data_IF_377496523152
#
_entry.id   IF_377496523152
#
_cell.length_a   1.000
_cell.length_b   1.000
_cell.length_c   1.000
_cell.angle_alpha   90.00
_cell.angle_beta   90.00
_cell.angle_gamma   90.00
#
_symmetry.space_group_name_H-M   'P 1'
#
loop_
_entity.id
_entity.type
_entity.pdbx_description
1 polymer ?
#
# COMPACT_ATOMS: atom_id res chain seq x y z
N UNK A 1 -5.56 26.88 7.85
CA UNK A 1 -5.97 26.12 7.11
C UNK A 1 -7.13 25.77 6.42
N UNK A 2 -7.56 25.65 5.58
CA UNK A 2 -9.40 25.08 5.12
C UNK A 2 -9.23 23.84 5.48
N UNK A 3 -10.71 23.19 6.09
CA UNK A 3 -10.56 21.86 6.34
C UNK A 3 -10.57 20.84 5.07
N UNK A 4 -10.21 21.15 3.61
CA UNK A 4 -9.78 20.79 2.44
C UNK A 4 -8.28 20.21 2.54
N UNK A 5 -7.73 21.40 2.60
CA UNK A 5 -6.11 21.55 3.28
C UNK A 5 -5.86 20.14 4.29
N UNK A 6 -6.55 19.93 5.01
CA UNK A 6 -6.33 18.99 6.71
C UNK A 6 -6.54 18.09 5.91
N UNK A 7 -8.05 17.32 5.49
CA UNK A 7 -7.85 16.37 4.59
C UNK A 7 -7.01 15.74 3.92
N UNK A 8 -6.32 16.56 2.64
CA UNK A 8 -5.39 16.20 2.25
C UNK A 8 -4.13 16.10 2.38
N UNK A 9 -3.88 16.67 3.65
CA UNK A 9 -2.70 16.34 4.46
C UNK A 9 -2.66 14.99 4.86
N UNK A 10 -4.10 14.82 5.85
CA UNK A 10 -4.60 13.43 6.53
C UNK A 10 -3.91 12.41 4.98
N UNK A 11 -4.37 12.58 4.06
CA UNK A 11 -4.65 11.31 2.80
C UNK A 11 -3.48 11.22 2.39
N UNK A 12 -2.51 12.17 2.17
CA UNK A 12 -1.37 12.19 1.97
C UNK A 12 -0.44 11.22 2.56
N UNK A 13 -0.35 11.72 4.16
CA UNK A 13 0.35 11.14 5.81
C UNK A 13 -0.25 9.49 5.85
N UNK A 14 -1.35 9.03 5.46
CA UNK A 14 -2.27 7.61 5.31
C UNK A 14 -1.37 6.89 4.26
N UNK A 15 -1.52 7.51 2.95
CA UNK A 15 -0.79 6.49 1.47
C UNK A 15 0.43 6.57 1.82
N UNK A 16 1.04 7.31 2.36
CA UNK A 16 2.74 7.52 2.44
C UNK A 16 3.25 6.22 3.56
N UNK A 17 2.50 5.91 4.81
CA UNK A 17 2.35 5.00 5.70
C UNK A 17 2.24 3.34 4.84
N UNK A 18 0.56 3.42 4.09
CA UNK A 18 0.20 2.71 3.24
C UNK A 18 1.27 2.27 2.50
N UNK A 19 2.12 2.88 1.70
CA UNK A 19 3.30 3.02 0.64
C UNK A 19 4.37 2.20 1.01
N UNK A 20 5.10 2.46 2.37
CA UNK A 20 6.28 2.51 3.29
C UNK A 20 6.26 0.98 3.30
N UNK A 21 5.02 0.75 4.53
CA UNK A 21 4.15 -0.69 5.15
C UNK A 21 4.45 -1.55 3.88
N UNK A 22 3.91 -1.44 2.83
CA UNK A 22 3.59 -2.44 1.84
C UNK A 22 4.95 -2.78 0.84
N UNK A 23 6.04 -1.43 0.60
CA UNK A 23 7.69 -2.09 0.63
C UNK A 23 8.34 -3.02 1.87
N UNK A 24 7.57 -2.23 2.70
CA UNK A 24 8.87 -3.14 3.97
C UNK A 24 8.48 -4.62 4.37
N UNK A 25 7.30 -4.95 4.16
CA UNK A 25 6.35 -6.51 4.18
C UNK A 25 7.28 -6.95 2.67
N UNK A 26 7.24 -6.32 2.08
CA UNK A 26 7.83 -6.88 0.66
C UNK A 26 9.04 -7.19 0.54
N UNK A 27 9.71 -6.31 1.43
CA UNK A 27 11.30 -6.79 1.61
C UNK A 27 11.94 -7.79 2.73
N UNK A 28 10.36 -7.80 3.98
CA UNK A 28 10.44 -8.82 4.97
C UNK A 28 10.78 -10.30 3.82
N UNK A 29 9.70 -10.25 2.95
CA UNK A 29 9.29 -11.57 2.40
C UNK A 29 9.94 -11.71 1.44
N UNK A 30 11.04 -11.31 1.21
CA UNK A 30 12.13 -11.51 0.03
C UNK A 30 13.27 -11.75 0.60
N UNK A 31 13.54 -10.99 2.12
CA UNK A 31 14.94 -11.87 2.73
C UNK A 31 14.23 -13.00 3.36
N UNK A 32 13.47 -13.47 3.99
CA UNK A 32 12.88 -14.78 4.37
C UNK A 32 13.43 -16.20 3.21
N UNK A 33 13.41 -15.83 1.83
CA UNK A 33 13.68 -16.51 1.26
C UNK A 33 12.78 -18.11 1.20
N UNK A 34 13.83 -19.00 1.35
CA UNK A 34 13.70 -20.31 1.53
C UNK A 34 13.05 -20.71 2.75
N UNK A 35 13.71 -19.86 4.49
CA UNK A 35 13.94 -20.81 4.78
C UNK A 35 12.47 -19.66 6.05
N UNK A 36 12.33 -19.83 6.97
CA UNK A 36 10.98 -19.42 7.51
C UNK A 36 11.43 -19.01 8.94
N UNK A 37 11.43 -17.55 9.35
CA UNK A 37 11.83 -17.30 10.45
C UNK A 37 11.49 -17.47 11.53
N UNK A 38 11.88 -17.16 12.79
CA UNK A 38 10.94 -17.46 14.11
C UNK A 38 10.06 -16.93 14.37
N UNK A 39 9.46 -17.56 14.85
CA UNK A 39 7.55 -17.28 15.04
C UNK A 39 7.46 -16.34 15.26
N UNK A 40 8.11 -15.45 16.57
CA UNK A 40 8.22 -14.06 16.99
C UNK A 40 8.16 -12.83 15.83
N UNK A 41 8.91 -13.21 14.90
CA UNK A 41 9.15 -11.92 13.94
C UNK A 41 7.89 -12.32 13.13
N UNK A 42 7.62 -13.80 13.05
CA UNK A 42 6.36 -13.42 11.94
C UNK A 42 5.22 -12.39 12.71
N UNK A 43 4.58 -13.06 13.93
CA UNK A 43 4.20 -12.55 14.41
C UNK A 43 3.96 -11.20 15.07
N UNK A 44 5.39 -10.68 14.92
CA UNK A 44 5.54 -8.83 14.96
C UNK A 44 5.16 -8.03 13.66
N UNK A 45 5.05 -8.97 12.57
CA UNK A 45 4.94 -8.37 11.16
C UNK A 45 3.87 -8.71 11.02
N UNK A 46 3.12 -8.99 11.13
CA UNK A 46 1.55 -9.69 10.41
C UNK A 46 0.62 -8.63 11.94
N UNK A 47 1.21 -8.61 13.22
CA UNK A 47 0.39 -7.21 14.11
C UNK A 47 0.90 -5.79 13.78
N UNK A 48 2.03 -5.77 13.20
CA UNK A 48 2.02 -4.63 12.27
C UNK A 48 1.24 -3.85 11.24
N UNK A 49 1.04 -5.08 9.88
CA UNK A 49 0.44 -5.32 9.12
C UNK A 49 -1.15 -4.48 9.46
N UNK A 50 -1.73 -5.67 10.63
CA UNK A 50 -2.83 -5.15 10.89
C UNK A 50 -3.42 -4.03 11.64
N UNK A 51 -2.24 -3.43 12.31
CA UNK A 51 -2.56 -2.65 13.09
C UNK A 51 -2.06 -1.06 12.65
N UNK A 52 -1.36 -1.19 11.78
CA UNK A 52 -0.77 0.20 11.26
C UNK A 52 -1.31 0.02 9.58
N UNK A 53 -0.16 -0.83 8.71
CA UNK A 53 -0.59 -1.07 7.10
C UNK A 53 -1.89 -1.08 6.85
N UNK A 54 -3.07 -1.85 7.30
CA UNK A 54 -4.00 -2.54 7.25
C UNK A 54 -4.95 -0.86 7.07
N UNK A 55 -4.97 -0.10 8.48
CA UNK A 55 -5.58 0.75 9.10
C UNK A 55 -5.09 1.60 7.66
N UNK A 56 -4.09 2.12 7.49
CA UNK A 56 -3.65 3.38 6.41
C UNK A 56 -3.84 2.88 5.01
N UNK A 57 -4.31 1.64 4.79
CA UNK A 57 -4.94 1.50 3.34
C UNK A 57 -6.30 2.23 3.43
N UNK A 58 -7.03 1.97 4.50
CA UNK A 58 -8.32 2.04 4.66
C UNK A 58 -8.62 3.63 4.70
N UNK A 59 -7.72 4.04 5.49
CA UNK A 59 -7.86 5.39 5.35
C UNK A 59 -7.27 6.27 4.65
N UNK A 60 -6.41 5.85 3.45
CA UNK A 60 -6.12 6.53 2.34
C UNK A 60 -7.02 6.17 1.04
N UNK A 61 -8.07 4.88 1.24
CA UNK A 61 -9.27 4.63 0.42
C UNK A 61 -9.92 5.97 0.65
N UNK A 62 -9.94 6.16 2.18
CA UNK A 62 -11.66 6.90 2.54
C UNK A 62 -11.43 8.03 2.32
N UNK A 63 -9.94 8.76 2.44
CA UNK A 63 -9.52 9.97 2.64
C UNK A 63 -9.42 10.50 0.94
N UNK A 64 -9.38 9.69 0.26
CA UNK A 64 -8.84 10.08 -1.54
C UNK A 64 -10.14 9.71 -1.68
N UNK A 65 -11.45 9.68 -1.72
CA UNK A 65 -12.32 9.15 -1.98
C UNK A 65 -13.10 10.79 -1.36
N UNK A 66 -12.77 11.12 -0.55
CA UNK A 66 -13.38 12.59 0.21
C UNK A 66 -12.86 13.31 -0.42
N UNK A 67 -11.49 13.49 -0.50
CA UNK A 67 -10.73 14.69 -0.81
C UNK A 67 -11.32 14.50 -2.64
N UNK A 68 -11.52 13.93 -3.18
CA UNK A 68 -11.64 13.75 -5.14
C UNK A 68 -12.86 14.36 -4.86
N UNK A 69 -14.02 13.88 -3.80
CA UNK A 69 -15.29 14.45 -3.64
C UNK A 69 -15.56 15.96 -3.45
N UNK A 70 -14.64 16.31 -2.96
CA UNK A 70 -14.97 17.89 -2.30
C UNK A 70 -14.31 18.77 -3.52
N UNK A 71 -13.04 18.29 -4.51
CA UNK A 71 -12.01 18.74 -5.42
C UNK A 71 -12.87 18.72 -6.64
N UNK A 72 -14.16 18.09 -6.72
CA UNK A 72 -14.72 17.52 -8.16
C UNK A 72 -13.75 17.57 -9.01
N UNK A 73 -12.98 16.14 -8.57
CA UNK A 73 -11.80 15.40 -9.16
C UNK A 73 -12.30 14.44 -10.45
N UNK A 74 -13.19 13.49 -9.79
CA UNK A 74 -13.91 12.44 -10.30
C UNK A 74 -14.26 13.36 -12.33
N UNK A 75 -14.18 14.25 -12.58
CA UNK A 75 -14.24 14.37 -14.35
C UNK A 75 -13.11 14.18 -14.39
N UNK A 76 -11.88 14.01 -14.01
CA UNK A 76 -10.23 14.35 -14.84
C UNK A 76 -9.96 12.61 -14.92
N UNK A 77 -9.60 12.56 -16.43
CA UNK A 77 -8.82 10.89 -16.32
C UNK A 77 -8.03 10.65 -15.16
N UNK A 78 -6.55 11.44 -15.12
CA UNK A 78 -5.55 11.03 -14.28
C UNK A 78 -6.20 10.49 -13.08
N UNK A 79 -7.17 11.10 -12.16
CA UNK A 79 -7.68 10.34 -11.11
C UNK A 79 -8.42 8.77 -11.37
N UNK A 80 -8.55 8.08 -12.31
CA UNK A 80 -9.10 6.99 -12.60
C UNK A 80 -7.79 6.01 -13.01
N UNK A 81 -6.59 5.79 -13.46
CA UNK A 81 -5.52 5.96 -13.44
C UNK A 81 -4.47 5.88 -12.05
N UNK A 82 -5.22 7.13 -11.44
CA UNK A 82 -4.34 6.71 -9.98
C UNK A 82 -4.88 5.92 -9.12
N UNK A 83 -6.30 5.48 -9.07
CA UNK A 83 -7.76 4.86 -8.70
C UNK A 83 -7.39 2.99 -9.10
N UNK A 84 -6.89 3.17 -10.23
CA UNK A 84 -5.99 1.76 -10.78
C UNK A 84 -5.19 1.15 -10.09
N UNK A 85 -3.96 2.29 -9.69
CA UNK A 85 -2.73 2.13 -9.43
C UNK A 85 -3.10 1.45 -8.11
N UNK A 86 -3.53 2.29 -7.14
CA UNK A 86 -4.17 2.06 -5.92
C UNK A 86 -4.54 0.71 -5.49
N UNK A 87 -5.72 0.21 -6.66
CA UNK A 87 -5.93 -0.94 -6.61
C UNK A 87 -5.31 -1.76 -6.38
N UNK A 88 -4.40 -1.66 -7.65
CA UNK A 88 -3.38 -2.58 -7.62
C UNK A 88 -2.45 -2.85 -6.65
N UNK A 89 -1.82 -1.80 -6.09
CA UNK A 89 -1.32 -1.71 -4.64
C UNK A 89 -2.15 -2.52 -3.60
N UNK A 90 -3.15 -2.51 -3.30
CA UNK A 90 -4.00 -3.18 -2.38
C UNK A 90 -4.40 -4.33 -2.56
N UNK A 91 -4.43 -4.99 -3.54
CA UNK A 91 -4.09 -6.08 -4.42
C UNK A 91 -2.50 -6.73 -3.74
N UNK A 92 -2.02 -6.33 -4.14
CA UNK A 92 -0.10 -6.75 -3.51
C UNK A 92 -0.40 -6.69 -2.35
N UNK A 93 -1.01 -5.81 -1.70
CA UNK A 93 -1.19 -5.85 -0.08
C UNK A 93 -1.73 -7.09 0.50
N UNK A 94 -2.87 -6.91 -0.30
CA UNK A 94 -4.28 -8.59 -0.21
C UNK A 94 -2.98 -10.27 -0.19
N UNK A 95 -2.18 -10.14 -1.54
CA UNK A 95 -1.44 -10.90 -1.33
C UNK A 95 -0.42 -11.42 -0.41
N UNK A 96 0.34 -10.25 0.22
CA UNK A 96 1.22 -9.94 1.08
C UNK A 96 0.81 -10.77 2.64
N UNK A 97 -0.76 -9.93 2.77
CA UNK A 97 -1.01 -10.89 3.88
C UNK A 97 -1.59 -12.44 3.80
N UNK A 98 -1.93 -12.71 2.30
CA UNK A 98 -2.39 -13.80 2.66
C UNK A 98 -0.76 -14.82 3.00
N UNK A 99 0.43 -14.45 2.38
CA UNK A 99 1.56 -15.07 2.17
C UNK A 99 2.17 -14.63 3.91
N UNK A 100 2.25 -13.65 5.17
CA UNK A 100 1.96 -14.08 6.00
C UNK A 100 1.45 -14.97 6.92
N UNK A 101 0.25 -15.16 6.56
CA UNK A 101 -0.19 -15.98 7.12
C UNK A 101 -0.02 -17.26 7.13
N UNK A 102 0.19 -17.30 5.56
CA UNK A 102 1.05 -18.82 5.02
C UNK A 102 2.28 -19.23 6.04
N UNK A 103 2.88 -18.24 6.06
CA UNK A 103 3.94 -17.95 6.80
C UNK A 103 4.31 -18.89 8.20
N UNK A 104 3.01 -17.79 8.51
CA UNK A 104 3.11 -18.22 10.03
C UNK A 104 2.17 -19.63 10.34
N UNK A 105 1.81 -20.45 9.47
CA UNK A 105 1.31 -21.40 9.40
C UNK A 105 2.23 -22.32 9.17
N UNK A 106 4.02 -21.94 9.29
CA UNK A 106 4.57 -22.88 8.65
C UNK A 106 4.82 -23.54 7.50
N UNK A 107 3.99 -22.93 6.54
CA UNK A 107 4.38 -23.28 4.87
C UNK A 107 5.05 -21.90 4.38
N UNK A 108 6.39 -22.51 3.62
CA UNK A 108 7.20 -21.58 2.97
C UNK A 108 6.60 -20.96 2.17
N UNK A 109 7.29 -19.78 1.95
CA UNK A 109 6.49 -18.66 0.58
C UNK A 109 7.11 -19.30 -0.64
N UNK A 110 6.18 -19.18 -1.57
CA UNK A 110 6.89 -19.31 -2.77
C UNK A 110 7.04 -18.08 -3.61
N UNK A 111 8.17 -18.15 -4.10
CA UNK A 111 9.07 -17.16 -4.99
C UNK A 111 8.07 -16.41 -5.87
N UNK A 112 7.93 -15.35 -5.62
CA UNK A 112 6.67 -13.95 -6.60
C UNK A 112 8.01 -13.15 -6.42
N UNK A 113 9.06 -13.19 -7.66
CA UNK A 113 10.33 -12.29 -7.62
C UNK A 113 9.69 -10.79 -8.73
N UNK A 114 8.19 -11.50 -9.30
CA UNK A 114 7.64 -9.95 -10.16
C UNK A 114 7.02 -9.06 -9.17
N UNK A 115 6.62 -9.35 -8.00
CA UNK A 115 6.40 -8.26 -7.20
C UNK A 115 7.23 -7.04 -6.62
N UNK A 116 8.27 -7.21 -6.24
CA UNK A 116 9.05 -6.44 -6.16
C UNK A 116 9.48 -5.43 -7.08
N UNK A 117 9.56 -5.76 -8.57
CA UNK A 117 9.66 -4.84 -9.53
C UNK A 117 8.26 -4.00 -9.65
N UNK A 118 6.87 -4.68 -9.82
CA UNK A 118 5.65 -4.76 -10.05
C UNK A 118 5.49 -3.40 -8.95
N UNK A 119 5.55 -3.30 -7.73
CA UNK A 119 5.80 -2.53 -6.41
C UNK A 119 6.43 -1.33 -7.00
N UNK A 120 7.64 -1.49 -7.51
CA UNK A 120 8.35 0.04 -7.16
C UNK A 120 7.98 0.46 -9.00
N UNK A 121 7.46 -0.17 -9.71
CA UNK A 121 6.74 0.37 -10.57
C UNK A 121 5.59 1.49 -10.53
N UNK A 122 4.73 0.99 -10.12
CA UNK A 122 3.32 0.98 -9.56
C UNK A 122 3.59 2.41 -8.91
N UNK A 123 4.12 2.45 -7.74
CA UNK A 123 4.85 3.64 -6.79
C UNK A 123 5.23 4.48 -7.55
N UNK A 124 6.62 4.45 -8.57
CA UNK A 124 7.02 5.59 -9.60
C UNK A 124 5.92 6.11 -10.13
N UNK A 125 5.05 5.56 -10.84
CA UNK A 125 3.82 6.06 -11.22
C UNK A 125 2.55 6.45 -10.75
N UNK A 126 2.48 6.01 -9.29
CA UNK A 126 1.30 7.35 -9.02
C UNK A 126 2.46 8.20 -8.32
N UNK A 127 3.02 8.32 -7.90
CA UNK A 127 4.48 9.27 -7.86
C UNK A 127 4.43 10.75 -9.15
N UNK A 128 4.56 10.40 -10.42
CA UNK A 128 4.88 10.60 -10.87
C UNK A 128 2.91 11.24 -11.52
N UNK A 129 1.87 10.56 -11.56
CA UNK A 129 0.75 11.03 -11.67
C UNK A 129 0.52 11.97 -10.49
N UNK A 130 0.53 12.25 -9.24
CA UNK A 130 0.54 13.08 -8.46
C UNK A 130 1.82 14.31 -8.85
N UNK A 131 2.54 14.21 -9.18
CA UNK A 131 3.57 15.34 -9.28
C UNK A 131 3.36 16.24 -10.88
N UNK A 132 3.10 15.79 -11.92
CA UNK A 132 2.91 15.82 -13.11
C UNK A 132 1.12 16.82 -13.39
N UNK A 133 0.66 15.85 -12.25
CA UNK A 133 -0.65 16.42 -11.93
C UNK A 133 -1.07 17.57 -12.14
N UNK A 134 -2.09 18.58 -12.96
CA UNK A 134 -1.90 19.87 -13.16
C UNK A 134 -3.40 19.79 -12.01
N UNK A 135 -3.40 20.68 -11.07
CA UNK A 135 -4.50 20.75 -10.09
C UNK A 135 -5.41 21.79 -10.49
#
# INVERSE_FOLDING_TARGET
MSPYLWIKVLHVTAAFVFFSGVVAVSLFLSVVGSSAPPPQIIYRVRRWDQRVIQPAMVFTWGLGILTASLGSWFVHAWLFIKIGLVILLSAIHGLQVVRLRRLADGTVPSNAAWVGPALLVTLAAIIFLVIAKPL
#
